data_IF_938586888855
#
_entry.id   IF_938586888855
#
_cell.length_a   1.000
_cell.length_b   1.000
_cell.length_c   1.000
_cell.angle_alpha   90.00
_cell.angle_beta   90.00
_cell.angle_gamma   90.00
#
_symmetry.space_group_name_H-M   'P 1'
#
loop_
_entity.id
_entity.type
_entity.pdbx_description
1 polymer ?
#
# COMPACT_ATOMS: atom_id res chain seq x y z
N UNK A 1 60.05 -50.35 1.45
CA UNK A 1 59.78 -49.44 2.51
C UNK A 1 59.55 -48.11 2.34
N UNK A 2 60.95 -47.76 0.98
CA UNK A 2 60.36 -46.11 1.08
C UNK A 2 59.65 -45.66 0.12
N UNK A 3 58.86 -46.38 -0.85
CA UNK A 3 57.82 -46.78 -1.93
C UNK A 3 56.46 -46.77 -1.27
N UNK A 4 56.69 -47.03 0.06
CA UNK A 4 55.59 -47.43 0.06
C UNK A 4 54.78 -45.84 1.36
N UNK A 5 55.99 -45.16 2.24
CA UNK A 5 56.16 -44.08 2.81
C UNK A 5 55.94 -42.98 1.76
N UNK A 6 56.02 -43.12 0.66
CA UNK A 6 55.82 -41.66 0.05
C UNK A 6 54.41 -41.93 -1.05
N UNK A 7 53.54 -42.93 -1.02
CA UNK A 7 52.47 -43.33 -1.19
C UNK A 7 51.18 -43.11 -0.04
N UNK A 8 52.02 -43.09 0.97
CA UNK A 8 50.64 -42.87 2.48
C UNK A 8 51.06 -41.46 2.18
N UNK A 9 51.89 -40.60 2.30
CA UNK A 9 52.28 -39.03 2.33
C UNK A 9 51.37 -38.08 0.94
N UNK A 10 51.31 -38.33 -0.06
CA UNK A 10 50.63 -38.48 -1.19
C UNK A 10 48.87 -38.43 -0.73
N UNK A 11 48.83 -39.67 -0.44
CA UNK A 11 47.31 -39.78 0.45
C UNK A 11 46.55 -39.03 1.28
N UNK A 12 47.70 -38.58 2.65
CA UNK A 12 47.41 -37.60 3.82
C UNK A 12 47.35 -36.04 3.09
N UNK A 13 48.01 -36.01 1.68
CA UNK A 13 47.98 -34.61 1.66
C UNK A 13 46.24 -34.56 0.63
N UNK A 14 45.90 -35.54 0.05
CA UNK A 14 44.95 -35.53 -0.76
C UNK A 14 43.49 -35.26 -0.07
N UNK A 15 43.81 -36.22 0.90
CA UNK A 15 42.75 -35.93 2.42
C UNK A 15 42.41 -34.68 2.87
N UNK A 16 43.49 -33.42 2.61
CA UNK A 16 44.03 -32.21 3.44
C UNK A 16 43.19 -31.44 2.78
N UNK A 17 42.87 -31.62 1.06
CA UNK A 17 42.15 -30.54 0.12
C UNK A 17 40.66 -30.95 0.28
N UNK A 18 40.09 -31.66 0.68
CA UNK A 18 38.90 -32.09 0.65
C UNK A 18 38.04 -31.41 1.78
N UNK A 19 38.66 -30.84 2.55
CA UNK A 19 38.01 -30.47 4.33
C UNK A 19 37.19 -28.64 4.24
N UNK A 20 37.17 -28.18 3.10
CA UNK A 20 37.27 -26.84 2.62
C UNK A 20 36.32 -26.85 1.30
N UNK A 21 35.23 -27.39 1.67
CA UNK A 21 34.00 -26.98 0.72
C UNK A 21 33.47 -25.86 1.72
N UNK A 22 33.14 -24.32 0.97
CA UNK A 22 32.58 -22.98 1.86
C UNK A 22 31.47 -23.64 2.50
N UNK A 23 30.84 -23.62 3.55
CA UNK A 23 29.55 -23.33 3.64
C UNK A 23 28.39 -23.15 2.83
N UNK A 24 28.03 -24.02 1.89
CA UNK A 24 26.90 -23.13 0.97
C UNK A 24 25.95 -21.74 1.59
N UNK A 25 26.49 -20.69 1.60
CA UNK A 25 25.87 -19.49 1.85
C UNK A 25 23.98 -19.87 1.57
N UNK A 26 23.39 -19.80 2.56
CA UNK A 26 22.34 -20.15 2.24
C UNK A 26 21.47 -18.92 1.69
N UNK A 27 20.35 -19.27 0.87
CA UNK A 27 20.10 -18.05 -0.09
C UNK A 27 19.58 -16.87 0.40
N UNK A 28 20.64 -15.43 0.13
CA UNK A 28 19.84 -14.17 0.95
C UNK A 28 18.56 -13.90 0.64
N UNK A 29 17.89 -13.91 1.44
CA UNK A 29 16.45 -13.40 1.61
C UNK A 29 15.92 -11.98 2.29
N UNK A 30 15.27 -11.37 1.26
CA UNK A 30 14.58 -10.28 1.99
C UNK A 30 12.90 -10.66 2.51
N UNK A 31 13.07 -10.50 2.92
CA UNK A 31 11.41 -10.63 3.86
C UNK A 31 10.47 -9.13 3.41
N UNK A 32 9.56 -9.46 2.95
CA UNK A 32 8.07 -8.62 2.38
C UNK A 32 7.11 -9.24 2.84
N UNK A 33 6.91 -8.00 4.27
CA UNK A 33 5.84 -8.11 5.54
C UNK A 33 4.87 -7.58 5.06
N UNK A 34 3.49 -7.85 4.27
CA UNK A 34 2.00 -6.70 3.95
C UNK A 34 1.60 -6.97 5.10
N UNK A 35 0.64 -5.47 5.32
CA UNK A 35 -0.63 -5.39 5.93
C UNK A 35 -1.85 -6.30 6.08
N UNK A 36 -1.84 -7.44 4.25
CA UNK A 36 -2.33 -8.20 3.94
C UNK A 36 -1.95 -9.33 2.80
N UNK A 37 -1.92 -9.89 2.41
CA UNK A 37 -1.98 -10.91 0.96
C UNK A 37 -3.36 -11.23 0.16
N UNK A 38 -4.30 -11.14 0.65
CA UNK A 38 -5.75 -11.44 -0.43
C UNK A 38 -5.87 -10.47 -1.15
N UNK A 39 -5.82 -9.24 -0.97
CA UNK A 39 -6.50 -7.97 -1.67
C UNK A 39 -5.60 -8.20 -3.29
N UNK A 40 -6.19 -7.02 -4.13
CA UNK A 40 -5.53 -7.27 -5.19
C UNK A 40 -3.96 -6.09 -5.32
N UNK A 41 -4.18 -5.17 -4.45
CA UNK A 41 -2.93 -4.63 -3.90
C UNK A 41 -1.69 -5.11 -3.82
N UNK A 42 -1.68 -5.82 -2.37
CA UNK A 42 -1.25 -6.82 -2.02
C UNK A 42 -0.44 -7.86 -3.52
N UNK A 43 -1.16 -8.44 -4.00
CA UNK A 43 -0.72 -9.84 -5.07
C UNK A 43 0.45 -8.56 -6.16
N UNK A 44 -0.37 -7.55 -6.30
CA UNK A 44 0.88 -6.55 -7.51
C UNK A 44 2.17 -5.97 -6.71
N UNK A 45 2.43 -5.98 -5.17
CA UNK A 45 3.49 -5.67 -4.69
C UNK A 45 4.12 -6.54 -4.62
N UNK A 46 3.78 -7.62 -4.57
CA UNK A 46 4.13 -8.99 -4.42
C UNK A 46 4.83 -9.31 -5.44
N UNK A 47 4.20 -9.38 -6.90
CA UNK A 47 4.98 -9.64 -7.99
C UNK A 47 5.80 -8.40 -8.30
N UNK A 48 6.13 -6.95 -7.86
CA UNK A 48 6.92 -6.14 -8.01
C UNK A 48 8.31 -6.66 -7.14
N UNK A 49 7.68 -7.19 -6.09
CA UNK A 49 9.01 -7.46 -5.10
C UNK A 49 9.73 -8.34 -5.55
N UNK A 50 8.91 -9.66 -6.36
CA UNK A 50 9.33 -11.06 -6.46
C UNK A 50 10.57 -10.62 -7.71
N UNK A 51 10.12 -9.50 -8.25
CA UNK A 51 10.92 -9.25 -9.93
C UNK A 51 12.19 -8.53 -9.17
N UNK A 52 12.29 -7.60 -8.10
CA UNK A 52 13.37 -6.90 -7.64
C UNK A 52 14.34 -7.87 -6.72
N UNK A 53 13.92 -8.80 -6.59
CA UNK A 53 14.91 -9.65 -6.09
C UNK A 53 15.18 -10.78 -7.07
N UNK A 54 14.54 -11.27 -8.04
CA UNK A 54 15.17 -12.19 -9.10
C UNK A 54 16.05 -11.48 -9.67
N UNK A 55 16.16 -10.11 -10.36
CA UNK A 55 17.05 -9.26 -10.68
C UNK A 55 18.25 -9.20 -10.58
N UNK A 56 18.08 -9.20 -8.70
CA UNK A 56 19.74 -9.04 -8.42
C UNK A 56 20.03 -9.84 -7.47
N UNK A 57 19.38 -11.53 -7.74
CA UNK A 57 19.75 -12.70 -7.04
C UNK A 57 20.14 -12.87 -5.63
N UNK A 58 18.37 -12.17 -5.51
CA UNK A 58 17.72 -12.36 -3.71
C UNK A 58 16.70 -12.70 -3.82
N UNK A 59 16.83 -13.88 -2.95
CA UNK A 59 14.96 -14.71 -2.99
C UNK A 59 14.51 -13.61 -1.60
N UNK A 60 12.89 -13.29 -2.67
CA UNK A 60 12.29 -12.66 -2.17
C UNK A 60 10.99 -13.29 -1.08
N UNK A 61 10.95 -13.55 -0.09
CA UNK A 61 9.57 -14.05 0.94
C UNK A 61 8.54 -13.02 0.76
N UNK A 62 7.23 -13.21 0.48
CA UNK A 62 5.78 -12.51 0.57
C UNK A 62 5.22 -12.86 2.13
N UNK A 63 5.09 -12.15 2.50
CA UNK A 63 3.42 -12.81 3.76
C UNK A 63 2.72 -11.53 4.00
N UNK A 64 1.38 -11.80 4.17
CA UNK A 64 0.56 -10.87 4.89
C UNK A 64 -0.45 -11.83 5.45
N UNK A 65 -1.05 -11.03 6.62
CA UNK A 65 -1.95 -11.80 7.72
C UNK A 65 -3.56 -11.75 6.42
N UNK A 66 -4.32 -12.73 7.24
CA UNK A 66 -5.87 -12.57 6.56
C UNK A 66 -6.17 -11.39 6.25
N UNK A 67 -6.53 -10.67 7.14
CA UNK A 67 -7.30 -9.32 7.54
C UNK A 67 -5.70 -8.31 7.89
N UNK A 68 -6.18 -7.60 7.52
CA UNK A 68 -5.72 -6.01 7.37
C UNK A 68 -5.70 -5.86 9.62
N UNK A 69 -6.31 -5.98 10.05
CA UNK A 69 -6.76 -6.05 11.99
C UNK A 69 -5.96 -7.22 12.57
N UNK A 70 -5.47 -8.03 12.00
CA UNK A 70 -4.47 -8.75 12.24
C UNK A 70 -2.79 -8.48 13.27
N UNK A 71 -3.06 -7.17 13.91
CA UNK A 71 -1.92 -6.93 14.48
C UNK A 71 -0.44 -8.15 15.21
N UNK A 72 -1.16 -9.25 15.93
CA UNK A 72 -0.25 -10.22 16.64
C UNK A 72 0.11 -11.17 15.42
N UNK A 73 -0.55 -11.40 14.46
CA UNK A 73 -0.33 -12.58 13.36
C UNK A 73 0.96 -11.69 12.30
N UNK A 74 0.60 -10.36 12.50
CA UNK A 74 1.65 -9.33 11.65
C UNK A 74 3.29 -9.80 12.62
N UNK A 75 2.87 -9.25 13.71
CA UNK A 75 4.14 -9.54 14.32
C UNK A 75 4.85 -10.56 14.36
N UNK A 76 3.90 -11.62 14.88
CA UNK A 76 4.86 -12.70 14.40
C UNK A 76 5.58 -13.16 13.19
N UNK A 77 4.82 -12.69 12.12
CA UNK A 77 5.95 -12.68 10.85
C UNK A 77 7.08 -12.33 10.74
N UNK A 78 7.30 -11.21 11.29
CA UNK A 78 7.96 -10.36 11.56
C UNK A 78 9.17 -11.02 12.78
N UNK A 79 8.93 -11.36 13.79
CA UNK A 79 9.70 -12.06 14.42
C UNK A 79 10.33 -13.29 14.11
N UNK A 80 9.42 -13.90 12.90
CA UNK A 80 9.58 -15.50 12.30
C UNK A 80 10.79 -14.85 11.37
N UNK A 81 10.78 -13.93 10.32
CA UNK A 81 11.92 -13.16 9.41
C UNK A 81 12.98 -12.88 10.40
N UNK A 82 12.78 -12.30 11.42
CA UNK A 82 14.30 -12.14 12.36
C UNK A 82 14.92 -13.32 13.04
N UNK A 83 14.35 -14.31 13.32
CA UNK A 83 15.21 -15.60 13.42
C UNK A 83 15.35 -16.40 12.18
N UNK A 84 15.24 -15.77 11.16
CA UNK A 84 15.66 -16.83 10.01
C UNK A 84 17.06 -16.28 9.78
N UNK A 85 17.92 -16.94 9.63
CA UNK A 85 20.09 -16.51 9.26
C UNK A 85 20.04 -16.19 7.76
N UNK A 86 19.17 -16.62 7.15
CA UNK A 86 19.06 -15.83 5.60
C UNK A 86 18.67 -14.45 4.94
N UNK A 87 17.52 -14.03 6.30
CA UNK A 87 16.91 -12.35 6.38
C UNK A 87 18.17 -11.48 6.44
N UNK A 88 18.34 -10.88 5.30
CA UNK A 88 19.25 -9.78 5.44
C UNK A 88 18.92 -8.29 5.00
N UNK A 89 17.39 -8.52 5.00
CA UNK A 89 16.84 -7.11 5.07
C UNK A 89 15.11 -7.63 5.31
N UNK A 90 14.28 -6.75 5.42
CA UNK A 90 12.88 -6.46 5.74
C UNK A 90 12.34 -5.65 5.53
N UNK A 91 10.99 -5.74 4.52
CA UNK A 91 10.36 -4.59 3.93
C UNK A 91 9.18 -5.09 4.67
N UNK A 92 8.10 -3.72 5.28
CA UNK A 92 7.61 -3.96 6.51
C UNK A 92 6.51 -2.84 5.94
N UNK A 93 5.20 -3.36 6.14
CA UNK A 93 4.08 -2.03 6.27
C UNK A 93 2.85 -2.41 7.32
N UNK A 94 3.79 -1.67 8.45
CA UNK A 94 2.91 -2.40 9.70
C UNK A 94 1.03 -1.92 9.59
N UNK A 95 0.06 -3.16 9.84
CA UNK A 95 -1.11 -2.78 9.94
C UNK A 95 -1.37 -1.33 11.59
N UNK A 96 -0.79 -1.60 12.53
CA UNK A 96 -1.27 -0.82 13.71
C UNK A 96 -0.06 -0.47 14.26
N UNK A 97 0.28 -0.25 15.37
CA UNK A 97 1.24 0.09 16.93
C UNK A 97 1.98 -0.94 16.98
N UNK A 98 2.51 -1.38 18.48
CA UNK A 98 3.07 -2.17 19.19
C UNK A 98 4.67 -3.28 18.32
N UNK A 99 4.88 -2.41 17.45
CA UNK A 99 6.09 -3.75 16.38
C UNK A 99 7.63 -3.01 17.80
N UNK A 100 7.78 -2.04 18.78
CA UNK A 100 8.81 -2.10 19.36
C UNK A 100 9.92 -2.77 19.68
N UNK A 101 9.41 -4.28 19.89
CA UNK A 101 10.59 -5.15 20.41
C UNK A 101 10.81 -5.57 18.96
N UNK A 102 10.37 -5.62 18.01
CA UNK A 102 10.47 -6.30 17.03
C UNK A 102 11.46 -5.60 16.02
N UNK A 103 11.25 -3.91 16.18
CA UNK A 103 12.10 -3.03 15.47
C UNK A 103 13.28 -2.96 16.53
N UNK A 104 13.22 -3.30 17.47
CA UNK A 104 14.13 -2.81 18.39
C UNK A 104 15.05 -4.05 18.06
N UNK A 105 15.12 -5.38 17.83
CA UNK A 105 15.58 -6.95 17.28
C UNK A 105 16.20 -6.37 16.44
N UNK A 106 15.35 -5.97 15.38
CA UNK A 106 15.93 -5.78 14.27
C UNK A 106 17.15 -4.87 13.82
N UNK A 107 17.12 -3.84 14.64
CA UNK A 107 18.20 -2.57 14.97
C UNK A 107 19.56 -3.60 15.45
N UNK A 108 19.15 -4.49 16.56
CA UNK A 108 20.43 -5.09 17.33
C UNK A 108 21.20 -6.03 16.35
N UNK A 109 20.29 -6.67 15.72
CA UNK A 109 20.63 -7.90 14.38
C UNK A 109 21.29 -7.07 13.57
N UNK A 110 21.46 -5.95 13.04
CA UNK A 110 22.20 -4.81 11.84
C UNK A 110 21.03 -5.41 10.81
N UNK A 111 19.84 -5.63 11.01
CA UNK A 111 18.89 -5.98 9.83
C UNK A 111 18.09 -4.80 9.47
N UNK A 112 18.28 -4.03 8.32
CA UNK A 112 17.90 -2.72 7.60
C UNK A 112 16.19 -3.18 7.56
N UNK A 113 15.13 -2.33 7.65
CA UNK A 113 13.53 -2.41 7.47
C UNK A 113 13.91 -1.14 6.85
N UNK A 114 13.29 -1.36 5.50
CA UNK A 114 12.49 -0.55 4.57
C UNK A 114 11.04 -0.33 4.72
N UNK A 115 10.42 0.70 4.92
CA UNK A 115 9.15 0.74 5.11
C UNK A 115 8.47 0.67 3.75
N UNK A 116 7.44 0.41 3.06
CA UNK A 116 6.15 0.50 2.27
C UNK A 116 4.77 0.43 2.51
N UNK A 117 4.14 1.09 1.48
CA UNK A 117 2.84 1.66 1.89
C UNK A 117 2.47 2.77 2.98
N UNK A 118 2.46 2.25 3.89
CA UNK A 118 2.44 3.64 5.30
C UNK A 118 3.78 3.24 6.15
N UNK A 119 4.31 4.55 5.92
CA UNK A 119 5.28 4.86 7.34
C UNK A 119 4.76 3.81 9.15
N UNK A 120 5.93 3.92 9.46
CA UNK A 120 5.28 4.09 11.21
C UNK A 120 4.53 4.86 11.60
N UNK A 121 3.67 4.29 12.38
CA UNK A 121 2.50 5.69 12.98
C UNK A 121 3.60 6.94 13.50
N UNK A 122 3.03 8.00 12.73
CA UNK A 122 3.42 9.32 12.72
C UNK A 122 4.06 9.86 13.61
N UNK A 123 3.80 9.54 15.46
CA UNK A 123 4.53 9.47 16.73
C UNK A 123 5.27 8.57 17.07
N UNK A 124 6.28 7.94 15.85
CA UNK A 124 7.11 6.89 16.29
C UNK A 124 7.22 5.77 17.50
N UNK A 125 5.59 5.59 17.98
CA UNK A 125 5.51 5.35 19.34
C UNK A 125 6.34 3.38 19.00
N UNK A 126 6.43 2.69 17.81
CA UNK A 126 7.33 1.87 17.47
C UNK A 126 8.54 1.47 17.75
N UNK A 127 9.22 2.98 17.84
CA UNK A 127 10.74 3.08 17.98
C UNK A 127 11.16 3.13 19.28
N UNK A 128 12.35 2.24 20.23
CA UNK A 128 13.13 2.59 21.42
C UNK A 128 14.19 4.17 20.66
N UNK A 129 14.44 5.15 21.40
CA UNK A 129 15.00 5.95 21.44
C UNK A 129 16.69 5.63 20.85
N UNK A 130 17.16 5.67 19.84
CA UNK A 130 18.75 4.84 19.01
C UNK A 130 18.67 3.66 19.03
N UNK A 131 17.25 3.59 18.84
CA UNK A 131 17.01 1.92 18.03
C UNK A 131 16.62 2.13 16.60
N UNK A 132 16.65 2.61 16.02
CA UNK A 132 15.50 2.59 14.95
C UNK A 132 16.56 2.34 13.48
N UNK A 133 15.94 0.76 12.92
CA UNK A 133 16.31 0.06 11.67
C UNK A 133 15.45 0.11 10.77
N UNK A 134 14.57 1.77 10.43
CA UNK A 134 14.65 1.93 9.09
C UNK A 134 15.37 2.80 8.33
N UNK A 135 15.44 2.48 7.12
CA UNK A 135 16.35 3.16 6.42
C UNK A 135 15.49 4.48 5.15
N UNK A 136 14.30 3.78 5.02
CA UNK A 136 13.48 5.03 4.37
C UNK A 136 11.73 4.20 3.74
N UNK A 137 11.03 5.26 3.74
CA UNK A 137 9.72 4.62 2.81
C UNK A 137 10.04 4.44 1.53
N UNK A 138 8.92 3.10 1.16
CA UNK A 138 8.50 3.79 -0.70
C UNK A 138 6.57 3.27 -0.28
N UNK A 139 6.03 4.84 -0.73
CA UNK A 139 4.77 4.85 -0.53
C UNK A 139 4.66 5.40 -1.75
N UNK A 140 3.03 5.65 -1.90
CA UNK A 140 2.30 6.46 -2.90
C UNK A 140 2.44 8.22 -2.01
N UNK A 141 2.78 9.14 -2.75
CA UNK A 141 2.46 9.99 -1.98
C UNK A 141 0.70 10.92 -1.92
N UNK A 142 0.40 9.99 -0.82
CA UNK A 142 -1.11 9.97 -0.68
C UNK A 142 -1.73 11.30 -0.71
N UNK A 143 -0.99 12.16 -0.34
CA UNK A 143 -1.72 14.00 -0.03
C UNK A 143 -1.86 14.37 -1.83
N UNK A 144 -0.91 14.12 -2.74
CA UNK A 144 -0.83 14.31 -3.59
C UNK A 144 -1.69 13.22 -4.22
N UNK A 145 -2.14 12.65 -4.69
CA UNK A 145 -2.68 11.40 -4.71
C UNK A 145 -4.30 11.55 -4.08
N UNK A 146 -4.58 12.16 -3.08
CA UNK A 146 -5.63 12.49 -2.52
C UNK A 146 -6.10 14.00 -3.47
N UNK A 147 -5.22 14.87 -3.83
CA UNK A 147 -5.36 16.61 -4.21
C UNK A 147 -6.08 16.18 -5.46
N UNK A 148 -4.81 14.71 -6.30
CA UNK A 148 -5.19 14.61 -8.06
C UNK A 148 -7.37 13.87 -7.85
N UNK A 149 -7.19 12.95 -6.97
CA UNK A 149 -8.76 13.00 -7.07
C UNK A 149 -9.63 14.30 -7.12
N UNK A 150 -9.44 15.08 -6.09
CA UNK A 150 -9.84 16.20 -6.23
C UNK A 150 -10.01 17.38 -7.22
N UNK A 151 -8.85 17.70 -7.90
CA UNK A 151 -8.59 18.02 -9.07
C UNK A 151 -9.77 17.56 -10.22
N UNK A 152 -9.54 15.98 -10.71
CA UNK A 152 -10.21 15.81 -11.65
C UNK A 152 -11.76 15.55 -11.20
N UNK A 153 -12.18 15.04 -9.88
CA UNK A 153 -13.56 14.80 -9.60
C UNK A 153 -13.98 16.64 -9.40
N UNK A 154 -13.02 17.65 -9.35
CA UNK A 154 -13.62 19.26 -9.57
C UNK A 154 -14.36 20.06 -10.40
N UNK A 155 -13.47 19.46 -11.75
CA UNK A 155 -13.47 19.52 -12.90
C UNK A 155 -14.79 18.54 -13.84
N UNK A 156 -14.99 17.52 -13.53
CA UNK A 156 -16.33 16.91 -13.38
C UNK A 156 -17.62 17.87 -12.80
N UNK A 157 -17.59 17.86 -11.98
CA UNK A 157 -19.04 18.20 -11.32
C UNK A 157 -18.84 20.31 -11.92
N UNK A 158 -17.56 20.75 -12.00
CA UNK A 158 -17.67 22.00 -12.88
C UNK A 158 -18.23 21.83 -14.32
N UNK A 159 -17.51 21.05 -15.29
CA UNK A 159 -18.32 20.25 -16.34
C UNK A 159 -20.25 20.42 -16.39
N UNK A 160 -20.35 19.39 -15.59
CA UNK A 160 -21.60 19.14 -15.38
C UNK A 160 -22.56 20.81 -14.90
N UNK A 161 -21.90 21.68 -14.52
CA UNK A 161 -22.72 22.73 -14.00
C UNK A 161 -23.39 22.88 -12.83
N UNK A 162 -23.25 21.69 -11.76
CA UNK A 162 -23.92 21.40 -10.75
C UNK A 162 -23.57 21.67 -9.62
N UNK A 163 -22.06 22.59 -9.61
CA UNK A 163 -21.46 23.30 -8.37
C UNK A 163 -21.89 24.78 -8.09
N UNK A 164 -22.41 24.94 -6.56
CA UNK A 164 -23.33 26.16 -6.11
C UNK A 164 -23.20 26.53 -5.00
N UNK A 165 -22.70 27.60 -4.15
CA UNK A 165 -22.34 27.60 -2.65
C UNK A 165 -23.49 26.68 -1.87
N UNK A 166 -22.62 26.28 -0.83
CA UNK A 166 -23.35 24.90 -0.14
C UNK A 166 -23.06 23.55 -0.62
N UNK A 167 -22.75 23.33 -2.24
CA UNK A 167 -23.02 22.29 -2.56
C UNK A 167 -21.99 21.19 -1.59
N UNK A 168 -22.91 19.92 -1.20
CA UNK A 168 -22.46 19.24 -0.06
C UNK A 168 -21.60 18.09 -0.73
N UNK A 169 -20.46 17.72 0.03
CA UNK A 169 -19.41 16.62 -0.81
C UNK A 169 -18.91 16.19 0.90
N UNK A 170 -19.29 14.79 0.92
CA UNK A 170 -19.14 13.99 1.65
C UNK A 170 -17.46 13.13 1.43
N UNK A 171 -17.06 12.71 2.78
CA UNK A 171 -15.44 11.85 2.58
C UNK A 171 -15.61 11.12 3.46
N UNK A 172 -15.32 9.78 3.17
CA UNK A 172 -15.48 8.71 3.91
C UNK A 172 -13.86 8.12 3.82
N UNK A 173 -13.23 8.38 4.89
CA UNK A 173 -12.23 8.21 5.36
C UNK A 173 -11.86 6.89 6.06
N UNK A 174 -10.95 6.18 5.73
CA UNK A 174 -11.15 4.66 6.08
C UNK A 174 -10.41 4.19 7.27
N UNK A 175 -9.48 4.42 7.54
CA UNK A 175 -8.43 5.19 8.82
C UNK A 175 -7.82 5.96 9.62
N UNK A 176 -7.23 5.81 10.62
CA UNK A 176 -6.62 6.80 11.14
C UNK A 176 -4.73 6.84 11.05
N UNK A 177 -3.91 5.82 9.87
CA UNK A 177 -3.04 5.62 9.21
C UNK A 177 -3.05 7.14 8.81
N UNK A 178 -1.85 7.07 8.63
CA UNK A 178 -1.11 8.57 7.56
C UNK A 178 -1.97 8.58 6.14
N UNK A 179 -1.72 7.22 5.29
CA UNK A 179 -2.38 6.84 4.16
C UNK A 179 -4.07 7.41 3.98
N UNK A 180 -4.95 7.04 5.13
CA UNK A 180 -6.04 7.54 5.25
C UNK A 180 -6.40 8.94 5.29
N UNK A 181 -5.43 9.68 6.22
CA UNK A 181 -5.21 10.76 6.97
C UNK A 181 -4.78 11.93 5.64
N UNK A 182 -3.63 11.22 4.99
CA UNK A 182 -3.46 12.34 3.91
C UNK A 182 -4.11 12.51 2.51
N UNK A 183 -4.75 11.10 2.36
CA UNK A 183 -5.43 10.89 0.66
C UNK A 183 -7.27 11.76 1.35
N UNK A 184 -7.12 12.26 2.45
CA UNK A 184 -8.44 12.78 2.76
C UNK A 184 -8.42 14.35 3.06
N UNK A 185 -7.20 14.55 3.41
CA UNK A 185 -6.81 16.33 3.84
C UNK A 185 -6.17 16.88 2.74
N UNK A 186 -5.43 15.85 1.50
CA UNK A 186 -5.15 16.51 0.09
C UNK A 186 -6.20 16.36 -0.58
N UNK A 187 -7.04 16.01 -0.83
CA UNK A 187 -8.31 15.86 -1.43
C UNK A 187 -9.26 17.14 -1.16
N UNK A 188 -9.49 17.31 0.51
CA UNK A 188 -10.19 18.34 1.26
C UNK A 188 -9.97 19.81 0.92
N UNK A 189 -7.96 20.08 1.22
CA UNK A 189 -7.49 20.95 0.47
C UNK A 189 -7.93 21.90 -0.39
N UNK A 190 -7.44 20.42 -1.66
CA UNK A 190 -7.60 20.85 -2.77
C UNK A 190 -8.92 20.91 -3.87
N UNK A 191 -9.96 20.16 -3.66
CA UNK A 191 -11.07 20.84 -3.62
C UNK A 191 -11.93 22.24 -3.24
N UNK A 192 -10.94 22.62 -2.19
CA UNK A 192 -11.54 23.80 -1.53
C UNK A 192 -10.72 25.23 -1.91
N UNK A 193 -9.61 24.82 -2.55
CA UNK A 193 -8.53 25.61 -3.14
C UNK A 193 -9.55 26.29 -4.27
N UNK A 194 -9.64 25.41 -5.41
CA UNK A 194 -10.46 25.06 -6.41
C UNK A 194 -11.77 26.02 -6.83
N UNK A 195 -12.39 25.11 -5.55
CA UNK A 195 -13.87 26.06 -5.46
C UNK A 195 -13.55 27.66 -4.90
N UNK A 196 -12.86 27.95 -4.17
CA UNK A 196 -12.46 29.48 -3.57
C UNK A 196 -12.08 30.07 -4.88
N UNK A 197 -11.36 29.31 -5.94
CA UNK A 197 -10.18 30.02 -7.03
C UNK A 197 -11.82 30.81 -7.79
N UNK A 198 -13.06 29.82 -7.65
CA UNK A 198 -14.50 29.78 -8.74
C UNK A 198 -15.48 31.04 -7.72
N UNK A 199 -14.85 31.16 -6.75
CA UNK A 199 -15.69 31.95 -6.01
C UNK A 199 -17.23 31.17 -4.87
N UNK A 200 -16.81 29.78 -5.20
CA UNK A 200 -17.93 28.88 -4.56
C UNK A 200 -17.35 28.34 -3.35
N UNK A 201 -17.99 28.35 -1.74
CA UNK A 201 -18.20 27.90 -0.90
C UNK A 201 -18.59 26.21 -0.51
N UNK A 202 -17.89 25.28 -0.58
CA UNK A 202 -18.67 24.04 -0.48
C UNK A 202 -18.95 23.66 1.17
N UNK A 203 -19.62 22.65 1.40
CA UNK A 203 -20.02 21.88 2.59
C UNK A 203 -19.50 20.88 2.09
N UNK A 204 -18.72 20.92 3.15
CA UNK A 204 -17.57 19.15 3.00
C UNK A 204 -17.46 18.63 4.90
N UNK A 205 -18.36 17.25 4.88
CA UNK A 205 -18.45 16.75 6.00
C UNK A 205 -17.41 15.47 5.83
N UNK A 206 -17.02 15.04 6.67
CA UNK A 206 -15.54 13.97 6.92
C UNK A 206 -16.13 13.25 7.64
N UNK A 207 -16.41 11.96 7.73
CA UNK A 207 -16.65 10.52 8.39
C UNK A 207 -15.13 10.28 8.27
N UNK A 208 -15.11 10.12 9.72
CA UNK A 208 -12.99 9.30 9.66
C UNK A 208 -13.95 8.00 10.90
N UNK A 209 -13.16 6.48 9.79
CA UNK A 209 -13.37 5.83 10.19
C UNK A 209 -12.17 4.74 11.07
N UNK A 210 -12.02 3.60 11.67
CA UNK A 210 -11.39 2.89 12.16
C UNK A 210 -10.82 1.49 11.22
N UNK A 211 -11.35 1.42 10.49
CA UNK A 211 -11.56 0.28 9.32
C UNK A 211 -12.26 -1.03 9.94
N UNK A 212 -13.05 -0.84 10.66
CA UNK A 212 -13.85 -1.98 11.05
C UNK A 212 -15.42 -2.00 10.26
N UNK A 213 -15.51 -3.40 10.25
CA UNK A 213 -16.85 -3.95 9.57
C UNK A 213 -17.93 -3.16 9.77
N UNK A 214 -18.16 -3.12 8.89
CA UNK A 214 -20.04 -2.05 8.43
C UNK A 214 -19.80 -0.64 8.83
N UNK A 215 -18.98 -0.05 9.72
CA UNK A 215 -18.81 1.08 9.72
C UNK A 215 -18.68 2.13 8.00
N UNK A 216 -18.40 1.69 6.72
CA UNK A 216 -18.44 2.43 5.83
C UNK A 216 -19.68 2.69 5.29
N UNK A 217 -20.60 1.51 5.63
CA UNK A 217 -21.96 1.43 5.14
C UNK A 217 -22.64 2.73 6.48
N UNK A 218 -22.22 2.79 7.24
CA UNK A 218 -23.01 3.80 8.59
C UNK A 218 -22.73 5.04 8.11
N UNK A 219 -21.00 4.91 7.73
CA UNK A 219 -20.78 6.45 7.36
C UNK A 219 -21.46 7.04 5.79
N UNK A 220 -21.80 6.00 4.95
CA UNK A 220 -22.37 5.93 3.72
C UNK A 220 -24.37 6.86 3.98
N UNK A 221 -24.81 5.76 5.29
CA UNK A 221 -25.65 6.53 5.46
C UNK A 221 -26.01 7.58 6.00
N UNK A 222 -24.89 7.61 7.03
CA UNK A 222 -24.91 9.41 7.76
C UNK A 222 -24.44 10.30 6.31
N UNK A 223 -24.12 10.48 5.53
CA UNK A 223 -23.72 11.34 4.16
C UNK A 223 -24.90 11.50 3.82
N UNK A 224 -25.84 10.60 3.51
CA UNK A 224 -27.00 10.87 2.66
C UNK A 224 -28.21 11.69 3.38
N UNK A 225 -28.09 11.28 4.43
CA UNK A 225 -29.14 11.82 5.73
C UNK A 225 -28.87 13.10 6.10
N UNK A 226 -27.49 13.60 5.67
CA UNK A 226 -27.07 15.02 5.67
C UNK A 226 -27.46 15.69 4.50
N UNK A 227 -27.24 14.38 3.38
CA UNK A 227 -27.50 15.45 1.79
C UNK A 227 -26.77 15.62 1.02
N UNK A 228 -25.62 14.13 1.19
CA UNK A 228 -24.48 14.59 0.58
C UNK A 228 -24.77 14.72 -0.83
N UNK A 229 -24.12 15.46 -1.91
CA UNK A 229 -24.87 15.53 -3.22
C UNK A 229 -23.41 14.49 -4.13
N UNK A 230 -22.35 14.64 -3.25
CA UNK A 230 -21.30 14.06 -3.67
C UNK A 230 -19.98 13.35 -2.68
N UNK A 231 -19.76 11.92 -2.92
CA UNK A 231 -18.75 11.49 -2.18
C UNK A 231 -17.31 10.70 -2.25
N UNK A 232 -16.32 11.18 -1.44
CA UNK A 232 -15.52 10.26 -1.82
C UNK A 232 -15.15 9.68 -0.76
N UNK A 233 -14.27 8.51 -1.51
CA UNK A 233 -14.32 7.32 -0.68
C UNK A 233 -12.37 6.92 -1.03
N UNK A 234 -11.63 6.49 0.05
CA UNK A 234 -10.41 6.70 0.38
C UNK A 234 -9.48 6.00 0.26
N UNK A 235 -9.89 4.58 -0.13
CA UNK A 235 -9.23 3.40 -0.51
C UNK A 235 -10.79 2.55 -1.20
N UNK A 236 -9.76 1.12 -1.21
CA UNK A 236 -10.52 -0.11 -1.92
C UNK A 236 -11.56 -0.20 -0.65
N UNK A 237 -11.57 -0.88 0.43
CA UNK A 237 -11.73 -1.13 1.48
C UNK A 237 -13.25 -0.50 1.64
N UNK A 238 -13.26 0.87 1.73
CA UNK A 238 -14.48 1.74 1.74
C UNK A 238 -15.25 1.48 0.45
N UNK A 239 -14.91 1.30 -0.60
CA UNK A 239 -15.43 0.74 -2.11
C UNK A 239 -15.89 -0.27 -1.70
N UNK A 240 -15.46 -1.17 -1.55
CA UNK A 240 -16.42 -2.55 -1.15
C UNK A 240 -17.12 -2.96 -0.33
N UNK A 241 -17.67 -2.04 0.78
CA UNK A 241 -18.79 -1.87 0.93
C UNK A 241 -19.92 -1.08 0.64
N UNK A 242 -19.25 0.02 0.21
CA UNK A 242 -20.10 1.13 -0.46
C UNK A 242 -21.00 0.36 -1.49
N UNK A 243 -20.05 0.24 -2.32
CA UNK A 243 -20.39 -0.27 -3.94
C UNK A 243 -22.06 -1.42 -3.36
N UNK A 244 -21.64 -2.54 -3.28
CA UNK A 244 -23.06 -3.46 -3.13
C UNK A 244 -23.68 -2.76 -2.38
N UNK A 245 -24.35 -1.82 -1.59
CA UNK A 245 -25.43 -0.85 -0.65
C UNK A 245 -25.76 0.13 -1.36
N UNK A 246 -24.88 0.49 -2.45
CA UNK A 246 -25.44 1.68 -3.71
C UNK A 246 -26.11 0.57 -4.83
N UNK A 247 -25.66 -0.67 -5.48
CA UNK A 247 -26.16 -1.46 -6.21
C UNK A 247 -27.94 -1.57 -5.61
N UNK A 248 -27.38 -2.10 -4.43
CA UNK A 248 -28.94 -2.72 -3.71
C UNK A 248 -29.74 -1.70 -4.08
N UNK A 249 -29.61 -0.43 -3.59
CA UNK A 249 -30.83 0.41 -3.27
C UNK A 249 -30.53 1.79 -4.18
N UNK A 250 -30.29 1.56 -5.57
CA UNK A 250 -30.22 2.50 -6.27
C UNK A 250 -31.09 3.54 -6.17
N UNK A 251 -32.22 3.30 -5.87
CA UNK A 251 -33.21 4.64 -5.82
C UNK A 251 -32.73 6.01 -4.89
N UNK A 252 -31.87 5.24 -4.28
CA UNK A 252 -31.74 6.16 -2.67
C UNK A 252 -30.22 6.70 -3.25
N UNK A 253 -29.37 6.40 -3.96
CA UNK A 253 -28.39 7.14 -4.18
C UNK A 253 -27.94 7.20 -5.75
N UNK A 254 -29.03 6.88 -6.48
CA UNK A 254 -28.73 7.64 -8.15
C UNK A 254 -28.26 8.85 -8.16
N UNK A 255 -28.77 10.17 -7.54
CA UNK A 255 -28.31 11.12 -7.36
C UNK A 255 -27.61 11.62 -6.58
N UNK A 256 -26.79 10.74 -5.97
CA UNK A 256 -24.96 11.21 -5.71
C UNK A 256 -23.96 10.83 -6.46
N UNK A 257 -23.05 11.53 -6.99
CA UNK A 257 -21.78 11.17 -7.57
C UNK A 257 -21.01 10.68 -6.50
N UNK A 258 -19.97 10.12 -6.85
CA UNK A 258 -19.27 9.13 -6.15
C UNK A 258 -17.28 9.20 -7.24
N UNK A 259 -16.35 9.18 -6.37
CA UNK A 259 -15.09 9.03 -6.41
C UNK A 259 -14.67 8.40 -5.65
N UNK A 260 -13.33 7.26 -6.06
CA UNK A 260 -12.45 6.53 -5.21
C UNK A 260 -11.16 6.69 -5.35
N UNK A 261 -10.47 5.87 -4.92
CA UNK A 261 -9.48 5.46 -4.58
C UNK A 261 -8.88 4.07 -4.85
N UNK A 262 -7.81 3.80 -5.34
CA UNK A 262 -7.59 2.48 -5.82
C UNK A 262 -8.42 1.74 -6.78
N UNK A 263 -7.78 0.59 -7.23
CA UNK A 263 -8.37 -0.33 -8.69
C UNK A 263 -9.03 -1.69 -8.19
N UNK A 264 -9.68 -2.08 -7.23
CA UNK A 264 -10.38 -3.05 -7.54
C UNK A 264 -11.00 -3.72 -8.60
N UNK A 265 -11.51 -5.23 -8.32
CA UNK A 265 -12.57 -5.04 -8.97
C UNK A 265 -14.36 -4.45 -8.91
N UNK A 266 -14.29 -4.47 -7.53
CA UNK A 266 -15.75 -3.66 -7.60
C UNK A 266 -15.55 -2.03 -8.17
N UNK A 267 -14.69 -1.43 -8.03
CA UNK A 267 -14.00 -0.29 -8.46
C UNK A 267 -14.31 -0.23 -10.21
N UNK A 268 -13.70 -1.03 -10.40
CA UNK A 268 -13.68 -1.31 -12.19
C UNK A 268 -15.03 -2.22 -13.06
N UNK A 269 -16.18 -2.67 -11.96
CA UNK A 269 -17.09 -3.25 -12.24
C UNK A 269 -18.39 -1.60 -12.35
N UNK A 270 -18.16 -0.71 -11.37
CA UNK A 270 -18.92 0.61 -10.91
C UNK A 270 -18.54 1.35 -12.40
N UNK A 271 -17.08 1.53 -12.25
CA UNK A 271 -16.85 2.72 -13.61
C UNK A 271 -17.21 2.28 -14.66
N UNK A 272 -17.15 0.78 -15.23
CA UNK A 272 -17.52 0.15 -16.51
C UNK A 272 -19.23 0.58 -16.10
N UNK A 273 -20.02 0.28 -15.15
CA UNK A 273 -21.54 0.62 -15.20
C UNK A 273 -21.56 1.86 -16.07
N UNK A 274 -20.50 3.26 -15.16
CA UNK A 274 -20.85 4.23 -15.72
C UNK A 274 -22.28 4.88 -15.81
N UNK A 275 -22.71 4.76 -14.56
CA UNK A 275 -24.33 5.50 -13.96
C UNK A 275 -25.38 4.66 -14.82
N UNK A 276 -25.36 3.80 -15.78
CA UNK A 276 -26.45 2.77 -15.96
C UNK A 276 -27.19 2.25 -15.23
N UNK A 277 -27.31 1.66 -14.40
CA UNK A 277 -27.63 0.39 -13.12
C UNK A 277 -27.39 1.00 -12.27
N UNK A 278 -26.49 2.17 -11.82
CA UNK A 278 -26.06 1.82 -10.17
C UNK A 278 -25.83 3.59 -10.51
N UNK A 279 -25.70 4.26 -9.06
CA UNK A 279 -25.01 5.85 -8.93
C UNK A 279 -23.58 5.64 -9.34
N UNK A 280 -23.34 6.93 -10.21
CA UNK A 280 -22.33 7.10 -10.85
C UNK A 280 -20.95 7.05 -10.15
N UNK A 281 -20.10 6.23 -10.36
CA UNK A 281 -18.85 6.66 -9.71
C UNK A 281 -18.09 7.11 -11.25
N UNK A 282 -17.42 8.45 -10.81
CA UNK A 282 -16.96 9.39 -11.66
C UNK A 282 -15.71 8.88 -12.55
N UNK A 283 -14.91 8.19 -11.53
CA UNK A 283 -13.65 8.18 -11.62
C UNK A 283 -12.83 7.14 -10.22
N UNK A 284 -11.55 7.65 -10.40
CA UNK A 284 -10.61 6.63 -8.92
C UNK A 284 -9.56 7.19 -9.33
N UNK A 285 -8.50 6.90 -8.12
CA UNK A 285 -6.55 6.85 -8.34
C UNK A 285 -6.80 5.68 -8.48
N UNK A 286 -5.90 5.42 -9.09
CA UNK A 286 -5.27 3.92 -8.99
C UNK A 286 -3.47 3.91 -8.49
N UNK A 287 -2.95 3.43 -7.63
CA UNK A 287 -1.86 3.49 -7.26
C UNK A 287 -1.05 2.28 -7.83
N UNK A 288 0.45 2.85 -7.88
CA UNK A 288 1.12 1.79 -8.76
C UNK A 288 1.98 0.98 -8.01
N UNK A 289 1.13 0.12 -7.09
CA UNK A 289 1.24 -1.43 -6.28
C UNK A 289 2.51 -1.65 -6.76
N UNK A 290 2.41 -2.32 -7.99
CA UNK A 290 4.02 -3.09 -8.44
C UNK A 290 4.84 -2.13 -8.63
N UNK A 291 4.81 -1.25 -8.72
CA UNK A 291 6.42 0.12 -8.47
C UNK A 291 6.58 -0.08 -7.14
N UNK A 292 5.47 0.36 -6.18
CA UNK A 292 5.92 0.21 -4.90
C UNK A 292 6.84 -0.98 -3.97
N UNK A 293 6.28 -2.26 -4.44
CA UNK A 293 6.87 -3.15 -4.36
C UNK A 293 8.09 -3.73 -4.94
N UNK A 294 8.20 -3.26 -6.30
CA UNK A 294 9.95 -3.38 -6.94
C UNK A 294 10.66 -2.15 -5.91
N UNK A 295 10.20 -0.98 -6.07
CA UNK A 295 11.48 0.26 -5.36
C UNK A 295 11.90 -0.45 -3.91
N UNK A 296 10.59 -1.02 -3.28
CA UNK A 296 11.00 -1.11 -1.78
C UNK A 296 12.24 -2.18 -1.68
N UNK A 297 12.32 -3.12 -2.54
CA UNK A 297 12.96 -4.28 -2.53
C UNK A 297 14.34 -3.83 -3.10
N UNK A 298 14.49 -2.97 -4.16
CA UNK A 298 15.68 -2.26 -4.36
C UNK A 298 16.37 -1.42 -3.59
N UNK A 299 15.35 -0.64 -3.14
CA UNK A 299 16.16 0.36 -1.42
C UNK A 299 16.66 -0.57 -0.47
N UNK A 300 15.78 -1.44 -0.19
CA UNK A 300 16.68 -2.88 0.97
C UNK A 300 17.97 -3.42 0.17
N UNK A 301 17.92 -3.46 -1.04
CA UNK A 301 19.16 -4.18 -2.03
C UNK A 301 20.38 -3.05 -1.87
N UNK A 302 20.19 -2.12 -2.18
CA UNK A 302 21.01 -0.83 -2.38
C UNK A 302 21.07 -0.41 -0.79
N UNK A 303 20.55 -0.56 0.55
CA UNK A 303 21.40 -0.24 1.72
C UNK A 303 22.13 -1.58 1.76
N UNK A 304 22.08 -2.83 1.69
CA UNK A 304 22.92 -3.68 1.85
C UNK A 304 24.26 -4.24 0.59
N UNK A 305 24.18 -3.04 -0.40
CA UNK A 305 25.15 -2.80 -1.19
C UNK A 305 25.90 -1.75 -0.98
N UNK A 306 25.87 -1.34 0.46
CA UNK A 306 26.37 0.06 1.38
C UNK A 306 26.41 1.66 0.70
N UNK A 307 24.81 1.39 -0.47
CA UNK A 307 24.67 3.19 -1.20
C UNK A 307 23.78 3.62 -0.14
N UNK A 308 23.61 4.64 -0.04
CA UNK A 308 22.96 5.94 0.22
C UNK A 308 21.63 5.57 -0.33
N UNK A 309 20.08 5.40 0.53
CA UNK A 309 19.28 5.47 0.27
C UNK A 309 18.36 6.37 0.58
N UNK A 310 17.00 6.89 0.19
CA UNK A 310 16.31 7.84 0.75
C UNK A 310 14.65 7.16 0.37
N UNK A 311 13.90 7.84 0.93
CA UNK A 311 12.31 7.81 0.84
C UNK A 311 12.22 8.15 -0.64
N UNK A 312 11.41 7.19 -1.29
CA UNK A 312 11.31 7.13 -2.98
C UNK A 312 8.90 7.56 -2.55
N UNK A 313 8.40 8.66 -3.24
CA UNK A 313 7.54 8.94 -3.32
C UNK A 313 6.39 8.23 -4.81
N UNK A 314 5.41 7.29 -4.83
CA UNK A 314 5.44 7.12 -6.23
C UNK A 314 4.07 7.51 -6.75
N UNK A 315 3.98 7.83 -7.88
CA UNK A 315 2.77 8.87 -7.90
C UNK A 315 1.25 8.19 -8.21
N UNK A 316 -0.09 8.10 -8.37
CA UNK A 316 -0.82 7.86 -8.37
C UNK A 316 -1.35 8.14 -9.76
N UNK A 317 -2.65 7.81 -10.99
CA UNK A 317 -3.12 7.66 -11.85
C UNK A 317 -4.38 8.08 -11.73
N UNK A 318 -5.06 8.80 -12.30
CA UNK A 318 -6.59 9.22 -12.07
C UNK A 318 -7.55 8.00 -13.38
N UNK A 319 -8.44 7.23 -13.35
CA UNK A 319 -9.11 6.70 -14.35
C UNK A 319 -10.26 6.89 -14.35
N UNK A 320 -11.15 7.24 -15.19
CA UNK A 320 -12.45 6.64 -15.40
C UNK A 320 -12.68 5.82 -16.59
N UNK A 321 -14.53 5.53 -16.98
CA UNK A 321 -14.09 4.62 -17.77
C UNK A 321 -14.12 4.33 -19.52
N UNK A 322 -13.48 6.30 -19.82
CA UNK A 322 -12.49 6.01 -20.92
C UNK A 322 -11.19 5.59 -20.72
N UNK A 323 -10.32 5.71 -19.89
CA UNK A 323 -9.25 4.80 -20.08
C UNK A 323 -9.08 3.83 -19.03
N UNK A 324 -10.04 3.34 -18.27
CA UNK A 324 -9.69 2.39 -16.96
C UNK A 324 -8.79 0.57 -18.03
N UNK A 325 -9.41 1.10 -19.20
CA UNK A 325 -9.33 -0.27 -20.28
C UNK A 325 -7.65 -0.42 -20.74
N UNK A 326 -6.96 0.62 -20.39
CA UNK A 326 -5.68 1.23 -21.42
C UNK A 326 -4.54 1.07 -19.91
N UNK A 327 -5.52 1.27 -18.72
CA UNK A 327 -4.59 1.28 -17.47
C UNK A 327 -4.52 -0.12 -16.96
N UNK A 328 -5.21 -1.08 -17.18
CA UNK A 328 -5.45 -2.88 -17.31
C UNK A 328 -4.07 -3.26 -17.59
N UNK A 329 -3.51 -2.94 -18.56
CA UNK A 329 -2.42 -3.48 -19.56
C UNK A 329 -1.47 -2.95 -18.92
N UNK A 330 -1.02 -1.73 -17.97
CA UNK A 330 0.14 -1.28 -17.44
C UNK A 330 0.56 -1.76 -16.18
N UNK A 331 -0.12 -2.67 -15.42
CA UNK A 331 -0.03 -3.35 -14.36
C UNK A 331 -0.03 -2.41 -12.94
N UNK A 332 -1.69 -1.38 -13.50
CA UNK A 332 -1.26 -0.58 -12.11
C UNK A 332 -2.85 -1.13 -11.90
N UNK A 333 -3.85 -2.23 -12.51
CA UNK A 333 -4.75 -2.64 -12.22
C UNK A 333 -4.75 -3.99 -11.53
N UNK A 334 -5.58 -4.21 -10.63
CA UNK A 334 -5.35 -5.91 -9.99
C UNK A 334 -6.66 -6.24 -10.46
N UNK A 335 -7.19 -6.79 -11.62
CA UNK A 335 -8.25 -7.78 -11.62
C UNK A 335 -7.68 -9.40 -11.22
N UNK A 336 -7.49 -10.01 -9.73
CA UNK A 336 -7.51 -11.31 -9.66
C UNK A 336 -8.08 -12.43 -10.83
#
# INVERSE_FOLDING_TARGET
MKKLIAILLVLVMVAGLVACTPAQEGEKTIAVIAKGETHAFWQAVKAGAVKAGEEAGYKVTFQGPTSESEVPNQRNMVQTALNNPNVKAIVLATIGTGFVDELTTAFEKKIPVVEFDSGLYANGADITEGKDPTIGLVATDNKKAGALVAENFYAYLKAQNVLTNGYKIGVIQHDSTATGIDRAEGFVEKINELAAADSITLDIQLEKKQNNAGEYKLALSSLKEWGAQAIYMTNEGVVNEVYPEVKDQVDAYKSILFCGFDCGTNQYEWIKDGGATCALLVGSVAQDSYTIGYESVKLAIAKLEGKEVKDVGIGGAWYTKENIDDLKDKNVFYMG
#
